data_IF_369205549523
#
_entry.id   IF_369205549523
#
_cell.length_a   1.000
_cell.length_b   1.000
_cell.length_c   1.000
_cell.angle_alpha   90.00
_cell.angle_beta   90.00
_cell.angle_gamma   90.00
#
_symmetry.space_group_name_H-M   'P 1'
#
loop_
_entity.id
_entity.type
_entity.pdbx_description
1 polymer ?
#
# COMPACT_ATOMS: atom_id res chain seq x y z
N UNK A 1 -3.26 3.99 21.62
CA UNK A 1 -3.99 4.01 20.77
C UNK A 1 -2.72 4.51 19.79
N UNK A 2 -2.29 3.21 18.74
CA UNK A 2 -1.02 2.95 18.28
C UNK A 2 -0.80 3.42 16.34
N UNK A 3 0.42 4.49 16.35
CA UNK A 3 0.12 5.13 15.07
C UNK A 3 0.48 4.17 13.72
N UNK A 4 -0.51 3.52 13.18
CA UNK A 4 -0.35 2.91 12.10
C UNK A 4 -0.18 3.68 10.70
N UNK A 5 -0.02 5.09 10.83
CA UNK A 5 -0.30 6.16 9.59
C UNK A 5 1.47 6.61 9.40
N UNK A 6 1.95 6.55 10.97
CA UNK A 6 3.80 6.80 11.15
C UNK A 6 4.60 5.68 10.27
N UNK A 7 4.19 4.67 10.41
CA UNK A 7 4.69 3.19 9.81
C UNK A 7 4.98 3.46 8.09
N UNK A 8 3.44 3.43 7.83
CA UNK A 8 3.71 3.61 6.35
C UNK A 8 4.77 4.58 6.26
N UNK A 9 5.16 6.09 6.38
CA UNK A 9 5.21 7.01 5.63
C UNK A 9 7.34 6.50 5.84
N UNK A 10 7.36 5.76 6.85
CA UNK A 10 8.86 5.22 7.18
C UNK A 10 9.43 4.84 6.22
N UNK A 11 8.58 3.06 6.14
CA UNK A 11 8.82 2.53 5.22
C UNK A 11 9.63 2.71 3.64
N UNK A 12 8.87 3.80 3.29
CA UNK A 12 8.87 4.16 1.91
C UNK A 12 10.52 4.75 2.16
N UNK A 13 10.86 5.48 2.55
CA UNK A 13 11.93 6.62 2.84
C UNK A 13 12.98 5.50 3.30
N UNK A 14 12.99 4.71 4.00
CA UNK A 14 13.94 3.77 4.43
C UNK A 14 13.97 2.75 2.73
N UNK A 15 13.08 2.82 2.47
CA UNK A 15 13.59 1.28 0.90
C UNK A 15 14.28 2.80 -0.19
N UNK A 16 13.83 3.40 -0.76
CA UNK A 16 14.02 4.78 -1.65
C UNK A 16 15.70 4.56 -1.40
N UNK A 17 16.24 4.98 -0.48
CA UNK A 17 18.07 4.95 0.17
C UNK A 17 18.37 3.66 -0.55
N UNK A 18 17.89 2.34 -0.32
CA UNK A 18 18.95 0.97 -0.40
C UNK A 18 18.89 0.50 -2.27
N UNK A 19 17.89 0.95 -3.38
CA UNK A 19 17.77 0.19 -4.18
C UNK A 19 16.89 0.85 -5.38
N UNK A 20 17.00 2.15 -6.04
CA UNK A 20 15.58 2.48 -6.83
C UNK A 20 15.54 2.14 -7.51
N UNK A 21 15.82 0.90 -8.61
CA UNK A 21 15.22 0.07 -9.31
C UNK A 21 14.23 -0.56 -9.21
N UNK A 22 13.98 -1.32 -7.76
CA UNK A 22 13.12 -1.68 -7.35
C UNK A 22 11.33 -0.79 -6.97
N UNK A 23 10.45 -1.60 -7.89
CA UNK A 23 9.51 -0.77 -7.67
C UNK A 23 9.18 -1.73 -6.20
N UNK A 24 8.35 -0.81 -5.37
CA UNK A 24 8.23 -1.10 -3.78
C UNK A 24 6.36 -1.29 -4.42
N UNK A 25 5.47 -2.01 -3.83
CA UNK A 25 4.05 -2.35 -3.70
C UNK A 25 4.13 -2.15 -2.58
N UNK A 26 2.44 -1.62 -1.92
CA UNK A 26 2.53 -2.02 -1.20
C UNK A 26 1.13 -3.36 -0.94
N UNK A 27 1.42 -4.34 -0.35
CA UNK A 27 0.47 -5.33 -0.12
C UNK A 27 -0.38 -5.08 0.85
N UNK A 28 -1.91 -5.60 0.29
CA UNK A 28 -2.95 -5.04 1.51
C UNK A 28 -4.04 -6.29 1.56
N UNK A 29 -4.30 -6.48 2.04
CA UNK A 29 -5.50 -7.55 2.10
C UNK A 29 -7.04 -6.93 1.10
N UNK A 30 -7.39 -7.86 1.25
CA UNK A 30 -8.68 -7.42 -0.57
C UNK A 30 -9.84 -6.55 0.40
N UNK A 31 -10.09 -7.03 1.71
CA UNK A 31 -11.28 -6.67 1.69
C UNK A 31 -10.77 -4.96 2.86
N UNK A 32 -9.46 -4.93 3.35
CA UNK A 32 -9.08 -3.79 3.81
C UNK A 32 -8.95 -2.69 2.32
N UNK A 33 -8.59 -2.90 1.49
CA UNK A 33 -8.34 -2.29 0.78
C UNK A 33 -9.77 -1.93 -0.16
N UNK A 34 -10.80 -2.57 -0.64
CA UNK A 34 -12.13 -2.03 -0.57
C UNK A 34 -12.96 -1.51 0.43
N UNK A 35 -12.75 -1.68 1.96
CA UNK A 35 -13.04 -0.78 3.26
C UNK A 35 -11.99 0.72 2.85
N UNK A 36 -11.12 0.85 2.88
CA UNK A 36 -9.98 1.93 2.84
C UNK A 36 -9.80 2.81 1.87
N UNK A 37 -10.33 1.97 0.30
CA UNK A 37 -10.30 2.45 -0.63
C UNK A 37 -10.96 3.53 -0.57
N UNK A 38 -12.41 3.58 0.05
CA UNK A 38 -13.58 4.21 0.14
C UNK A 38 -13.12 5.68 0.77
N UNK A 39 -12.08 6.10 1.50
CA UNK A 39 -11.55 7.28 1.96
C UNK A 39 -10.89 8.25 1.21
N UNK A 40 -11.46 9.73 0.73
CA UNK A 40 -10.44 10.33 -0.26
C UNK A 40 -9.28 10.58 0.69
N UNK A 41 -8.99 10.63 1.37
CA UNK A 41 -7.19 10.83 1.80
C UNK A 41 -6.42 9.44 1.09
N UNK A 42 -6.90 8.79 1.15
CA UNK A 42 -5.62 7.15 1.02
C UNK A 42 -5.84 7.32 -0.48
N UNK A 43 -6.80 7.46 -1.66
CA UNK A 43 -7.14 7.73 -2.60
C UNK A 43 -5.67 9.07 -3.41
N UNK A 44 -6.04 10.13 -2.39
CA UNK A 44 -5.09 11.43 -2.77
C UNK A 44 -4.03 11.18 -2.21
N UNK A 45 -3.76 9.85 -1.62
CA UNK A 45 -2.15 9.32 -1.12
C UNK A 45 -1.37 8.68 -1.84
N UNK A 46 -2.49 7.36 -2.65
CA UNK A 46 -2.06 6.86 -3.86
C UNK A 46 -1.65 7.31 -5.16
N UNK A 47 -2.66 8.88 -5.50
CA UNK A 47 -2.72 9.27 -6.58
C UNK A 47 -1.28 10.43 -6.54
N UNK A 48 -1.34 10.97 -5.66
CA UNK A 48 -0.19 12.04 -5.25
C UNK A 48 1.15 11.79 -5.26
N UNK A 49 1.44 10.25 -4.34
CA UNK A 49 2.69 9.59 -4.27
C UNK A 49 3.36 8.30 -5.35
N UNK A 50 1.78 8.26 -6.77
CA UNK A 50 2.06 7.30 -7.54
C UNK A 50 2.21 5.75 -7.04
N UNK A 51 1.22 5.34 -5.47
CA UNK A 51 1.90 4.36 -5.10
C UNK A 51 1.43 3.34 -5.73
N UNK A 52 2.15 1.89 -5.66
CA UNK A 52 1.42 0.62 -6.44
C UNK A 52 1.02 -0.41 -5.08
N UNK A 53 -0.37 -0.84 -5.58
CA UNK A 53 -1.02 -1.75 -4.71
C UNK A 53 -0.79 -3.26 -4.94
N UNK A 54 -0.92 -3.75 -4.03
CA UNK A 54 -1.02 -5.15 -4.72
C UNK A 54 -2.30 -5.66 -3.49
N UNK A 55 -3.38 -5.81 -4.25
CA UNK A 55 -4.34 -7.05 -3.10
C UNK A 55 -4.11 -8.39 -3.53
N UNK A 56 -4.25 -8.78 -2.01
CA UNK A 56 -4.45 -10.17 -1.70
C UNK A 56 -5.52 -11.16 -1.18
N UNK A 57 -6.21 -12.43 -0.81
CA UNK A 57 -6.45 -13.00 -0.05
C UNK A 57 -6.01 -13.47 1.10
N UNK A 58 -6.29 -13.17 2.05
CA UNK A 58 -5.67 -13.79 3.16
C UNK A 58 -5.95 -15.29 3.55
N UNK A 59 -6.91 -15.60 3.38
CA UNK A 59 -8.23 -17.07 3.69
C UNK A 59 -7.26 -17.76 2.50
N UNK A 60 -7.23 -17.42 1.18
CA UNK A 60 -6.51 -18.23 0.09
C UNK A 60 -5.58 -17.93 0.13
N UNK A 61 -4.49 -17.12 0.51
CA UNK A 61 -3.22 -16.72 -0.17
C UNK A 61 -2.94 -16.69 -1.00
N UNK A 62 -3.82 -16.09 -1.94
CA UNK A 62 -3.84 -15.78 -3.42
C UNK A 62 -3.70 -14.19 -3.38
N UNK A 63 -2.66 -13.75 -4.94
CA UNK A 63 -2.64 -12.57 -5.12
C UNK A 63 -4.03 -12.33 -5.89
N UNK A 64 -4.95 -10.79 -5.28
CA UNK A 64 -6.22 -10.61 -6.13
C UNK A 64 -5.97 -9.59 -6.97
N UNK A 65 -5.48 -8.97 -7.15
CA UNK A 65 -5.15 -7.98 -8.23
C UNK A 65 -3.63 -6.78 -8.14
N UNK A 66 -3.53 -6.28 -9.01
CA UNK A 66 -2.11 -5.37 -8.94
C UNK A 66 -2.51 -3.70 -9.43
N UNK A 67 -2.52 -3.02 -8.55
CA UNK A 67 -2.71 -1.32 -9.10
C UNK A 67 -1.89 -0.54 -9.20
N UNK A 68 -2.03 -0.05 -10.40
CA UNK A 68 -0.99 1.01 -10.26
C UNK A 68 -0.97 2.30 -10.84
#
# INVERSE_FOLDING_TARGET
MSSSHGQFLNYRFALSEQDPERTLYLAVPNDTYSSFFAIRLVQNVIQTYGLKIVTYNPTNEVIVEWIS
#
